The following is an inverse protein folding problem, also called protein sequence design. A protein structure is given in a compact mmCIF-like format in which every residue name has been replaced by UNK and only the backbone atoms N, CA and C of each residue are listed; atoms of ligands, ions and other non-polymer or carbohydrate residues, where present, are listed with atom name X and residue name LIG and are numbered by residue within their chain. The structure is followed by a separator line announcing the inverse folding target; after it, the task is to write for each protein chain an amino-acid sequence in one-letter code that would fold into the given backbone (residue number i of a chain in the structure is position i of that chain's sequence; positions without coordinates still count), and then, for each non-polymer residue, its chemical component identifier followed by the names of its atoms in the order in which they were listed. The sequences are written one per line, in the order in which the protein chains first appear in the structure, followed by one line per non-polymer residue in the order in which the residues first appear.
data_IF_476409115268
#
_entry.id   IF_476409115268
#
_cell.length_a   1.000
_cell.length_b   1.000
_cell.length_c   1.000
_cell.angle_alpha   90.00
_cell.angle_beta   90.00
_cell.angle_gamma   90.00
#
_symmetry.space_group_name_H-M   'P 1'
#
loop_
_entity.id
_entity.type
_entity.pdbx_description
1 polymer ?
#
# COMPACT_ATOMS: atom_id res chain seq x y z
N UNK A 1 4.34 22.62 -8.34
CA UNK A 1 3.96 21.29 -8.44
C UNK A 1 2.63 20.68 -9.24
N UNK A 2 2.56 19.54 -9.80
CA UNK A 2 1.66 19.57 -10.29
C UNK A 2 0.12 19.11 -9.54
N UNK A 3 -1.23 19.78 -9.55
CA UNK A 3 -2.08 19.18 -8.47
C UNK A 3 -2.78 17.78 -8.74
N UNK A 4 -2.60 17.69 -9.81
CA UNK A 4 -2.77 15.65 -10.01
C UNK A 4 -2.67 14.87 -9.53
N UNK A 5 -1.31 15.24 -9.11
CA UNK A 5 -0.19 14.47 -8.33
C UNK A 5 -0.36 14.34 -7.02
N UNK A 6 -0.41 15.69 -6.37
CA UNK A 6 -0.94 15.78 -5.16
C UNK A 6 -2.32 15.19 -4.51
N UNK A 7 -3.42 15.43 -5.54
CA UNK A 7 -4.63 14.81 -5.02
C UNK A 7 -4.51 13.10 -5.12
N UNK A 8 -3.76 12.22 -6.09
CA UNK A 8 -3.60 11.16 -5.69
C UNK A 8 -2.90 10.99 -4.15
N UNK A 9 -1.79 11.44 -3.74
CA UNK A 9 -1.72 11.21 -2.50
C UNK A 9 -1.90 11.66 -1.79
N UNK A 10 -3.43 12.49 -1.45
CA UNK A 10 -4.03 12.71 -0.55
C UNK A 10 -4.98 11.78 0.40
N UNK A 11 -5.09 10.33 0.08
CA UNK A 11 -5.64 9.38 0.50
C UNK A 11 -4.63 8.50 1.74
N UNK A 12 -3.23 8.30 1.42
CA UNK A 12 -2.38 8.11 1.38
C UNK A 12 -1.87 9.14 2.80
N UNK A 13 -2.02 10.34 2.45
CA UNK A 13 -1.66 11.83 3.76
C UNK A 13 -2.50 11.48 4.70
N UNK A 14 -3.92 11.53 4.60
CA UNK A 14 -5.22 11.19 5.37
C UNK A 14 -4.92 10.29 6.35
N UNK A 15 -4.37 8.96 5.68
CA UNK A 15 -3.75 7.95 6.22
C UNK A 15 -2.53 7.90 7.05
N UNK A 16 -1.79 8.89 6.93
CA UNK A 16 -0.69 8.92 8.04
C UNK A 16 0.35 8.01 7.10
N UNK A 17 -0.03 7.41 5.85
CA UNK A 17 0.95 6.35 5.66
C UNK A 17 2.53 7.05 4.63
N UNK A 18 2.29 8.83 4.63
CA UNK A 18 3.38 9.06 3.60
C UNK A 18 4.76 9.73 4.94
N UNK A 19 5.63 9.03 4.26
CA UNK A 19 7.01 9.92 5.40
C UNK A 19 8.08 10.50 4.43
N UNK A 20 9.09 11.35 5.12
CA UNK A 20 10.18 11.71 4.44
C UNK A 20 9.66 13.08 3.12
N UNK A 21 10.52 12.45 1.94
CA UNK A 21 9.98 13.49 0.94
C UNK A 21 8.97 13.73 0.53
N UNK A 22 8.01 12.64 0.41
CA UNK A 22 6.79 12.50 0.42
C UNK A 22 5.72 13.68 1.07
N UNK A 23 6.09 13.42 2.14
CA UNK A 23 4.94 14.20 3.59
C UNK A 23 5.45 15.18 3.26
N UNK A 24 6.52 16.20 3.30
CA UNK A 24 7.19 17.62 3.62
C UNK A 24 6.73 17.79 1.86
N UNK A 25 6.64 17.35 0.93
CA UNK A 25 5.97 17.81 -0.28
C UNK A 25 4.61 18.02 -0.97
N UNK A 26 3.56 17.06 -0.22
CA UNK A 26 2.20 17.39 0.02
C UNK A 26 1.83 18.26 1.42
N UNK A 27 2.80 18.56 2.71
CA UNK A 27 2.39 19.72 3.11
C UNK A 27 2.93 21.05 2.66
N UNK A 28 4.21 21.24 2.06
CA UNK A 28 4.50 22.56 1.51
C UNK A 28 3.00 22.76 0.27
N UNK A 29 2.92 21.93 -0.72
CA UNK A 29 1.68 21.91 -1.59
C UNK A 29 0.57 22.12 -1.56
N UNK A 30 -0.37 21.94 -0.04
CA UNK A 30 -1.21 22.22 0.66
C UNK A 30 -1.26 24.04 1.69
N UNK A 31 0.42 23.76 1.76
CA UNK A 31 0.38 25.92 2.16
C UNK A 31 0.18 26.50 1.14
N UNK A 32 0.46 25.70 -0.30
CA UNK A 32 0.31 26.76 -1.17
C UNK A 32 -0.97 26.82 -1.97
N UNK A 33 -1.71 25.85 -2.43
CA UNK A 33 -2.57 25.66 -3.00
C UNK A 33 -4.14 25.44 -2.17
N UNK A 34 -4.57 26.39 -2.34
CA UNK A 34 -6.37 26.76 -1.84
C UNK A 34 -6.96 25.24 -2.21
N UNK A 35 -6.77 24.90 -3.76
CA UNK A 35 -7.56 23.75 -4.87
C UNK A 35 -7.42 22.62 -4.00
N UNK A 36 -6.43 22.14 -3.81
CA UNK A 36 -5.73 21.11 -3.04
C UNK A 36 -5.83 20.99 -1.02
N UNK A 37 -6.12 22.06 -0.66
CA UNK A 37 -6.82 22.03 0.78
C UNK A 37 -8.35 22.00 0.71
N UNK A 38 -9.06 22.01 -0.34
CA UNK A 38 -10.17 22.02 -0.38
C UNK A 38 -10.33 20.69 -0.86
N UNK A 39 -10.00 20.19 -1.75
CA UNK A 39 -10.05 18.56 -1.46
C UNK A 39 -9.51 17.78 -0.71
N UNK A 40 -8.51 17.85 -0.28
CA UNK A 40 -7.88 17.34 1.31
C UNK A 40 -9.40 17.56 2.19
N UNK A 41 -9.95 18.64 2.43
CA UNK A 41 -10.72 18.67 3.35
C UNK A 41 -12.43 17.74 3.16
N UNK A 42 -12.64 18.10 1.88
CA UNK A 42 -13.34 16.93 0.93
C UNK A 42 -13.28 15.18 1.67
N UNK A 43 -11.99 14.81 1.33
CA UNK A 43 -11.97 13.31 1.61
C UNK A 43 -12.02 13.42 2.70
N UNK A 44 -11.85 14.33 4.04
CA UNK A 44 -11.99 13.83 5.12
C UNK A 44 -13.21 14.01 5.99
N UNK A 45 -14.05 14.73 4.99
CA UNK A 45 -15.51 14.77 5.58
C UNK A 45 -16.05 13.56 4.89
N UNK A 46 -15.60 12.76 3.83
CA UNK A 46 -16.22 11.47 3.49
C UNK A 46 -15.86 10.60 4.32
N UNK A 47 -14.65 10.09 4.53
CA UNK A 47 -14.16 9.50 5.93
C UNK A 47 -14.89 9.64 7.31
N UNK A 48 -15.36 11.11 7.90
CA UNK A 48 -15.81 11.18 8.56
C UNK A 48 -17.55 11.09 8.87
N UNK A 49 -18.41 11.14 8.05
CA UNK A 49 -19.17 10.54 7.39
C UNK A 49 -19.75 9.07 7.10
N UNK A 50 -18.51 8.06 6.74
CA UNK A 50 -18.50 6.62 6.65
C UNK A 50 -18.75 6.22 7.66
N UNK A 51 -17.28 6.76 8.89
CA UNK A 51 -16.89 6.12 9.99
C UNK A 51 -18.18 5.63 11.12
N UNK A 52 -19.34 6.23 11.14
CA UNK A 52 -20.27 5.95 12.29
C UNK A 52 -20.67 4.36 11.49
N UNK A 53 -21.03 4.02 10.05
CA UNK A 53 -21.17 3.38 9.84
C UNK A 53 -20.44 1.87 9.74
N UNK A 54 -19.30 1.95 10.04
CA UNK A 54 -18.47 0.66 10.48
C UNK A 54 -18.62 0.36 11.67
N UNK A 55 -19.71 0.19 12.11
CA UNK A 55 -19.75 -0.65 13.86
C UNK A 55 -20.62 -1.73 13.86
N UNK A 56 -19.39 -2.74 13.59
CA UNK A 56 -19.73 -4.11 14.55
C UNK A 56 -19.28 -3.98 15.37
N UNK A 57 -19.75 -4.26 16.77
CA UNK A 57 -18.90 -4.48 18.36
C UNK A 57 -17.48 -5.31 17.84
N UNK A 58 -16.48 -5.26 17.75
CA UNK A 58 -15.17 -6.11 17.49
C UNK A 58 -15.30 -6.72 19.01
N UNK A 59 -15.71 -8.11 18.93
CA UNK A 59 -15.27 -8.45 20.10
C UNK A 59 -14.26 -8.47 20.94
N UNK A 60 -14.31 -8.40 21.88
CA UNK A 60 -13.21 -8.52 23.26
C UNK A 60 -11.91 -9.31 22.71
N UNK A 61 -12.34 -10.79 22.39
CA UNK A 61 -11.45 -11.92 22.03
C UNK A 61 -10.94 -12.21 20.74
N UNK A 62 -11.30 -11.05 20.25
CA UNK A 62 -10.95 -11.07 18.62
C UNK A 62 -9.08 -11.29 18.57
N UNK A 63 -8.61 -11.16 19.47
CA UNK A 63 -6.96 -11.40 19.11
C UNK A 63 -6.90 -12.71 19.34
N UNK A 64 -7.73 -13.67 20.20
CA UNK A 64 -7.44 -14.91 20.86
C UNK A 64 -8.54 -15.49 19.87
N UNK A 65 -9.09 -15.04 19.39
CA UNK A 65 -9.70 -16.04 17.97
C UNK A 65 -8.87 -16.02 16.66
N UNK A 66 -8.06 -15.16 16.73
CA UNK A 66 -7.05 -14.64 14.95
C UNK A 66 -6.04 -15.62 15.43
N UNK A 67 -5.47 -15.79 16.45
CA UNK A 67 -4.62 -16.00 17.14
C UNK A 67 -4.74 -18.27 17.09
N UNK A 68 -5.61 -18.54 17.93
CA UNK A 68 -6.34 -19.69 17.44
C UNK A 68 -6.49 -20.01 16.27
N UNK A 69 -6.45 -19.59 15.21
CA UNK A 69 -6.57 -19.81 13.76
C UNK A 69 -5.68 -19.52 12.74
N UNK A 70 -4.32 -19.00 13.63
CA UNK A 70 -2.78 -18.72 12.87
C UNK A 70 -2.40 -20.31 12.42
N UNK A 71 -1.57 -20.25 11.86
CA UNK A 71 -0.74 -21.88 11.25
C UNK A 71 0.39 -21.65 12.42
N UNK A 72 0.46 -22.97 13.02
CA UNK A 72 1.83 -22.63 13.87
C UNK A 72 3.12 -21.63 12.93
N UNK A 73 3.86 -21.29 14.03
CA UNK A 73 4.87 -20.64 13.47
C UNK A 73 6.09 -21.70 12.68
N UNK A 74 6.30 -21.29 11.53
CA UNK A 74 7.25 -22.45 11.15
C UNK A 74 8.43 -22.48 11.90
N UNK A 75 8.67 -23.72 11.97
CA UNK A 75 10.02 -23.97 12.81
C UNK A 75 11.31 -23.40 12.41
N UNK A 76 12.02 -22.74 13.31
CA UNK A 76 12.92 -21.93 12.83
C UNK A 76 14.06 -23.02 12.16
N UNK A 77 13.93 -22.18 10.75
CA UNK A 77 14.75 -23.25 9.70
C UNK A 77 16.04 -23.49 10.09
N UNK A 78 16.59 -24.88 10.46
CA UNK A 78 17.62 -25.11 10.82
C UNK A 78 18.44 -24.23 9.84
N UNK A 79 19.42 -23.33 10.92
CA UNK A 79 20.66 -23.04 9.67
C UNK A 79 21.43 -24.21 9.75
N UNK A 80 21.11 -24.24 8.43
CA UNK A 80 22.18 -25.87 7.57
C UNK A 80 23.84 -24.68 8.07
N UNK A 81 24.61 -25.26 8.70
CA UNK A 81 25.94 -24.49 9.00
C UNK A 81 26.53 -24.80 7.85
N UNK A 82 26.76 -24.08 7.20
CA UNK A 82 27.27 -24.53 5.74
C UNK A 82 29.33 -24.37 5.86
N UNK A 83 29.58 -25.20 6.03
CA UNK A 83 31.07 -25.18 6.53
C UNK A 83 31.65 -23.89 5.37
N UNK A 84 32.15 -23.38 5.65
CA UNK A 84 32.62 -21.79 4.95
C UNK A 84 33.97 -22.39 3.81
N UNK A 85 33.69 -22.70 3.10
CA UNK A 85 34.80 -23.32 2.29
C UNK A 85 35.99 -22.44 2.01
N UNK A 86 36.35 -21.68 2.85
CA UNK A 86 37.69 -21.02 3.14
C UNK A 86 38.81 -21.26 1.82
N UNK A 87 38.94 -22.41 1.17
CA UNK A 87 39.68 -23.17 0.37
C UNK A 87 39.15 -22.18 -1.38
N UNK A 88 37.93 -21.74 -1.04
CA UNK A 88 37.46 -21.05 -2.69
C UNK A 88 37.19 -19.89 -2.20
N UNK A 89 37.33 -18.91 -1.45
CA UNK A 89 37.64 -18.02 -1.79
C UNK A 89 38.99 -17.09 -2.24
N UNK A 90 39.92 -17.57 -2.56
CA UNK A 90 40.93 -16.88 -3.29
C UNK A 90 40.56 -16.77 -4.83
N UNK A 91 40.08 -18.01 -4.97
CA UNK A 91 40.09 -18.50 -6.83
C UNK A 91 38.35 -17.58 -7.02
N UNK A 92 37.45 -17.55 -5.83
CA UNK A 92 36.19 -16.40 -6.14
C UNK A 92 36.18 -15.31 -6.55
N UNK A 93 37.64 -14.59 -6.03
CA UNK A 93 38.06 -13.68 -5.90
C UNK A 93 39.28 -13.30 -7.13
N UNK A 94 39.91 -14.06 -7.63
CA UNK A 94 40.44 -13.79 -8.84
C UNK A 94 39.53 -13.33 -10.07
N UNK A 95 38.14 -14.68 -10.20
CA UNK A 95 37.30 -14.94 -11.16
C UNK A 95 36.36 -13.49 -11.17
N UNK A 96 35.93 -12.86 -9.86
CA UNK A 96 35.02 -11.83 -9.77
C UNK A 96 36.05 -10.58 -10.05
N UNK A 97 37.54 -10.36 -9.75
CA UNK A 97 37.71 -9.49 -10.49
C UNK A 97 38.15 -9.59 -12.00
N UNK A 98 38.67 -10.25 -12.07
CA UNK A 98 38.79 -10.75 -13.70
C UNK A 98 37.25 -10.24 -14.29
N UNK A 99 35.88 -10.85 -14.14
CA UNK A 99 34.93 -10.02 -14.43
C UNK A 99 34.04 -9.01 -14.42
N UNK A 100 34.89 -7.94 -12.70
CA UNK A 100 34.47 -7.04 -12.98
C UNK A 100 35.49 -5.93 -13.62
N UNK A 101 36.56 -6.02 -14.10
CA UNK A 101 37.50 -5.71 -14.68
C UNK A 101 36.84 -5.89 -16.50
N UNK A 102 36.34 -6.97 -16.60
CA UNK A 102 35.61 -7.21 -18.25
C UNK A 102 34.41 -6.56 -18.43
N UNK A 103 33.64 -6.51 -16.89
CA UNK A 103 32.50 -5.77 -17.52
C UNK A 103 32.68 -4.30 -17.43
N UNK A 104 33.44 -4.00 -16.85
CA UNK A 104 34.11 -2.37 -16.74
C UNK A 104 34.41 -1.39 -17.96
N UNK A 105 34.86 -2.71 -18.69
CA UNK A 105 35.04 -2.76 -20.22
C UNK A 105 34.01 -2.44 -21.17
N UNK A 106 33.19 -3.35 -20.80
CA UNK A 106 31.79 -3.88 -21.96
C UNK A 106 30.49 -3.36 -21.72
N UNK A 107 30.48 -3.08 -19.98
CA UNK A 107 28.95 -2.21 -19.96
C UNK A 107 28.78 -0.47 -19.93
N UNK A 108 27.68 -1.03 -21.56
CA UNK A 108 27.39 0.09 -21.85
C UNK A 108 26.54 1.06 -20.89
N UNK A 109 26.61 1.92 -20.70
CA UNK A 109 26.46 2.73 -19.34
C UNK A 109 24.53 2.61 -19.67
N UNK A 110 24.04 1.61 -18.72
CA UNK A 110 23.01 1.42 -18.59
C UNK A 110 22.19 2.54 -17.75
N UNK A 111 21.44 3.30 -18.13
CA UNK A 111 20.43 4.35 -17.95
C UNK A 111 19.68 3.90 -16.82
N UNK A 112 19.75 4.05 -15.31
CA UNK A 112 18.80 4.31 -13.99
C UNK A 112 17.29 4.28 -14.40
N UNK A 113 17.02 2.84 -15.30
CA UNK A 113 15.58 2.98 -15.22
C UNK A 113 14.64 3.07 -13.82
N UNK A 114 14.96 4.14 -13.59
CA UNK A 114 13.95 4.33 -12.00
C UNK A 114 12.64 3.11 -11.85
N UNK A 115 12.68 2.65 -10.96
CA UNK A 115 12.00 1.90 -10.46
C UNK A 115 10.93 2.18 -9.93
N UNK A 116 9.98 3.10 -10.60
CA UNK A 116 8.96 4.04 -9.87
C UNK A 116 8.13 2.01 -9.35
N UNK A 117 7.62 1.88 -8.75
CA UNK A 117 7.43 0.49 -8.51
C UNK A 117 5.67 1.11 -8.97
N UNK A 118 5.38 -0.19 -9.47
CA UNK A 118 3.76 -0.17 -10.20
C UNK A 118 2.58 -0.23 -9.08
N UNK A 119 2.47 0.91 -9.33
CA UNK A 119 0.97 0.91 -8.00
C UNK A 119 -0.14 0.14 -8.23
N UNK A 120 0.11 -0.71 -9.52
CA UNK A 120 -0.85 -1.43 -10.68
C UNK A 120 -1.17 -2.75 -9.89
N UNK A 121 -0.74 -3.18 -8.49
CA UNK A 121 -0.80 -4.17 -7.93
C UNK A 121 -1.97 -4.57 -7.38
N UNK A 122 -2.37 -3.17 -6.89
CA UNK A 122 -3.99 -3.02 -5.86
C UNK A 122 -4.91 -2.68 -6.85
N UNK A 123 -5.16 -2.66 -8.08
CA UNK A 123 -5.92 -2.84 -8.64
C UNK A 123 -6.71 -3.62 -9.55
N UNK A 124 -6.12 -4.85 -9.18
CA UNK A 124 -6.68 -6.21 -10.01
C UNK A 124 -7.63 -7.23 -8.85
N UNK A 125 -7.04 -6.68 -7.69
CA UNK A 125 -8.26 -7.67 -6.82
C UNK A 125 -9.36 -6.90 -6.61
N UNK A 126 -9.24 -5.75 -6.98
CA UNK A 126 -10.07 -4.67 -6.73
C UNK A 126 -11.47 -4.75 -7.77
N UNK A 127 -10.68 -4.68 -9.02
CA UNK A 127 -11.16 -4.82 -10.44
C UNK A 127 -12.40 -6.22 -10.51
N UNK A 128 -12.04 -7.22 -9.92
CA UNK A 128 -12.68 -8.56 -9.45
C UNK A 128 -13.78 -8.69 -8.60
N UNK A 129 -13.89 -7.83 -7.70
CA UNK A 129 -14.32 -7.87 -6.38
C UNK A 129 -15.32 -7.30 -7.18
N UNK A 130 -15.39 -5.73 -7.80
CA UNK A 130 -16.15 -5.08 -8.65
C UNK A 130 -17.18 -5.56 -9.55
N UNK A 131 -16.47 -6.57 -10.70
CA UNK A 131 -17.18 -7.25 -11.35
C UNK A 131 -18.41 -8.26 -11.21
N UNK A 132 -17.91 -8.82 -9.62
CA UNK A 132 -19.12 -9.27 -8.75
C UNK A 132 -20.47 -8.48 -8.09
N UNK A 133 -20.27 -7.39 -8.14
CA UNK A 133 -20.86 -6.32 -7.23
C UNK A 133 -21.64 -5.45 -8.64
N UNK A 134 -22.67 -5.69 -9.50
CA UNK A 134 -23.49 -5.01 -9.72
C UNK A 134 -23.81 -4.52 -7.90
N UNK A 135 -23.63 -2.77 -8.17
CA UNK A 135 -23.95 -2.59 -6.64
C UNK A 135 -24.83 -2.12 -7.20
N UNK A 136 -26.26 -1.96 -6.73
CA UNK A 136 -27.46 -2.11 -7.33
C UNK A 136 -27.74 -0.33 -7.76
N UNK A 137 -28.62 -0.66 -9.00
CA UNK A 137 -29.11 0.96 -9.31
C UNK A 137 -29.18 2.01 -8.47
N UNK A 138 -28.86 3.54 -8.36
CA UNK A 138 -28.82 3.88 -7.32
C UNK A 138 -30.46 3.77 -6.68
N UNK A 139 -31.56 3.40 -7.40
CA UNK A 139 -32.63 2.92 -6.46
C UNK A 139 -32.65 1.72 -5.60
N UNK A 140 -31.86 1.37 -5.52
CA UNK A 140 -31.45 0.24 -4.19
C UNK A 140 -31.26 0.73 -3.15
N UNK A 141 -30.26 1.77 -2.55
CA UNK A 141 -29.92 2.39 -1.44
C UNK A 141 -30.88 3.17 -1.00
N UNK A 142 -31.68 3.73 -1.89
CA UNK A 142 -32.92 4.67 -1.01
C UNK A 142 -33.82 3.73 -0.67
N UNK A 143 -33.88 2.77 -1.41
CA UNK A 143 -35.07 1.79 -1.21
C UNK A 143 -35.11 1.53 0.59
N UNK A 144 -33.53 1.08 1.22
CA UNK A 144 -33.48 0.39 2.26
C UNK A 144 -33.14 1.61 2.91
N UNK A 145 -32.57 2.90 2.62
CA UNK A 145 -32.63 4.36 3.72
C UNK A 145 -34.26 4.64 3.99
N UNK A 146 -35.44 4.34 2.88
CA UNK A 146 -36.97 4.77 2.89
C UNK A 146 -37.16 3.66 3.82
N UNK A 147 -36.89 2.24 4.05
CA UNK A 147 -37.41 1.56 4.83
C UNK A 147 -37.35 1.29 6.51
N UNK A 148 -35.77 1.86 6.74
CA UNK A 148 -35.22 2.12 7.92
C UNK A 148 -35.73 3.18 8.83
N UNK A 149 -36.41 4.33 7.94
CA UNK A 149 -36.91 5.39 8.50
C UNK A 149 -38.62 4.96 8.51
N UNK A 150 -39.28 3.79 8.45
CA UNK A 150 -40.40 3.90 8.56
C UNK A 150 -40.66 2.41 10.03
N UNK A 151 -39.72 1.74 10.13
CA UNK A 151 -39.84 0.88 11.01
C UNK A 151 -39.49 1.64 12.97
N UNK A 152 -39.22 3.44 11.88
CA UNK A 152 -38.41 4.30 13.40
C UNK A 152 -39.52 4.63 13.98
N UNK A 153 -40.88 4.88 13.59
CA UNK A 153 -42.34 5.40 14.37
C UNK A 153 -43.03 4.75 14.61
#
# INVERSE_FOLDING_TARGET
MRCERIQEELPAYLEGDLSGRALRRVERHLSECEACRRESRALRRTVELLHPLGGRAIPRDVTALVMARLPPPEAPVREVRRPRPLLLVPAMLAVAVALALSLATHVPSRKRVNAEAPRTVYLREYAQFRASQEVGDSTGLFLLASEMVREAQ
#
